data_IF_970597627183
#
_entry.id   IF_970597627183
#
_cell.length_a   1.000
_cell.length_b   1.000
_cell.length_c   1.000
_cell.angle_alpha   90.00
_cell.angle_beta   90.00
_cell.angle_gamma   90.00
#
_symmetry.space_group_name_H-M   'P 1'
#
loop_
_entity.id
_entity.type
_entity.pdbx_description
1 polymer ?
#
# COMPACT_ATOMS: atom_id res chain seq x y z
N UNK A 1 16.53 5.93 -35.50
CA UNK A 1 17.15 5.85 -34.34
C UNK A 1 17.76 3.72 -35.24
N UNK A 2 19.08 3.84 -34.37
CA UNK A 2 19.37 2.51 -34.51
C UNK A 2 18.69 1.77 -33.52
N UNK A 3 18.20 0.85 -34.10
CA UNK A 3 17.60 -0.07 -33.32
C UNK A 3 18.31 -1.01 -32.05
N UNK A 4 18.63 -0.29 -30.69
CA UNK A 4 19.08 -1.02 -29.60
C UNK A 4 19.44 -2.49 -29.34
N UNK A 5 20.82 -2.87 -29.29
CA UNK A 5 20.88 -4.39 -28.68
C UNK A 5 20.12 -4.72 -28.49
N UNK A 6 19.21 -6.23 -28.41
CA UNK A 6 18.64 -6.73 -27.34
C UNK A 6 18.66 -6.80 -25.95
N UNK A 7 20.23 -6.75 -25.98
CA UNK A 7 20.71 -6.98 -24.11
C UNK A 7 20.92 -5.08 -23.78
N UNK A 8 20.78 -4.37 -24.44
CA UNK A 8 20.67 -3.25 -24.09
C UNK A 8 18.76 -2.45 -23.67
N UNK A 9 17.96 -3.61 -24.53
CA UNK A 9 16.55 -2.68 -23.68
C UNK A 9 16.39 -3.53 -23.02
N UNK A 10 16.92 -4.19 -22.33
CA UNK A 10 16.77 -5.18 -21.32
C UNK A 10 17.60 -4.62 -19.65
N UNK A 11 18.36 -3.70 -20.15
CA UNK A 11 19.41 -3.31 -19.09
C UNK A 11 18.22 -1.74 -18.77
N UNK A 12 17.77 -1.31 -19.77
CA UNK A 12 16.76 0.12 -19.83
C UNK A 12 15.43 -0.26 -18.71
N UNK A 13 15.29 -1.42 -19.16
CA UNK A 13 14.11 -2.09 -18.56
C UNK A 13 14.46 -2.54 -16.59
N UNK A 14 15.68 -2.74 -16.57
CA UNK A 14 15.95 -3.40 -15.40
C UNK A 14 16.12 -2.13 -14.26
N UNK A 15 16.80 -0.97 -15.60
CA UNK A 15 16.80 0.52 -14.41
C UNK A 15 15.66 1.20 -14.38
N UNK A 16 15.00 1.38 -15.09
CA UNK A 16 13.35 1.70 -14.94
C UNK A 16 12.68 0.83 -13.48
N UNK A 17 12.90 -0.37 -13.17
CA UNK A 17 12.41 -1.18 -12.28
C UNK A 17 12.76 -0.90 -11.09
N UNK A 18 14.65 -0.59 -10.94
CA UNK A 18 15.25 -0.31 -9.85
C UNK A 18 14.62 1.11 -9.54
N UNK A 19 14.50 2.22 -10.26
CA UNK A 19 14.43 3.25 -10.22
C UNK A 19 12.86 3.46 -9.65
N UNK A 20 11.76 2.93 -10.21
CA UNK A 20 10.58 2.20 -9.40
C UNK A 20 11.08 2.25 -7.93
N UNK A 21 11.25 1.29 -7.55
CA UNK A 21 11.53 0.84 -5.93
C UNK A 21 12.23 1.91 -5.35
N UNK A 22 13.17 2.15 -5.76
CA UNK A 22 14.24 3.69 -5.01
C UNK A 22 12.96 4.69 -5.33
N UNK A 23 12.19 5.01 -5.36
CA UNK A 23 10.97 5.83 -5.45
C UNK A 23 10.38 5.69 -4.09
N UNK A 24 10.23 5.00 -3.44
CA UNK A 24 9.57 4.57 -2.17
C UNK A 24 10.41 4.45 -1.03
N UNK A 25 9.84 4.64 0.22
CA UNK A 25 10.86 4.38 1.10
C UNK A 25 12.02 3.08 1.26
N UNK A 26 12.48 3.06 2.28
CA UNK A 26 12.94 3.94 2.71
C UNK A 26 13.93 5.09 2.27
N UNK A 27 13.99 5.16 1.00
CA UNK A 27 15.06 6.13 0.43
C UNK A 27 14.48 7.68 0.22
N UNK A 28 15.07 8.78 0.11
CA UNK A 28 14.71 9.98 0.28
C UNK A 28 15.27 10.18 -1.77
N UNK A 29 14.44 9.08 -2.13
CA UNK A 29 14.66 9.46 -3.95
C UNK A 29 13.34 9.47 -4.63
N UNK A 30 12.40 9.95 -4.31
CA UNK A 30 11.07 9.94 -4.24
C UNK A 30 10.73 11.13 -6.22
N UNK A 31 11.57 11.92 -5.96
CA UNK A 31 11.93 12.54 -7.07
C UNK A 31 12.21 11.83 -8.62
N UNK A 32 13.06 11.02 -8.41
CA UNK A 32 13.09 9.71 -9.69
C UNK A 32 12.02 9.09 -10.04
N UNK A 33 10.69 8.70 -9.36
CA UNK A 33 9.44 8.57 -9.62
C UNK A 33 8.85 9.50 -10.75
N UNK A 34 9.58 10.64 -11.07
CA UNK A 34 9.05 11.93 -12.15
C UNK A 34 9.95 11.33 -13.80
N UNK A 35 10.74 10.00 -13.65
CA UNK A 35 11.51 10.03 -14.56
C UNK A 35 11.87 8.34 -15.11
N UNK A 36 11.16 7.87 -13.79
CA UNK A 36 11.74 5.81 -13.31
C UNK A 36 11.13 5.09 -14.64
N UNK A 37 9.85 6.01 -15.59
CA UNK A 37 9.62 5.09 -16.38
C UNK A 37 10.21 5.60 -17.79
N UNK A 38 11.16 6.80 -18.07
CA UNK A 38 11.63 7.05 -19.47
C UNK A 38 12.60 6.04 -19.47
N UNK A 39 13.43 5.64 -18.39
CA UNK A 39 14.39 4.21 -19.07
C UNK A 39 13.45 3.03 -20.04
N UNK A 40 12.61 2.54 -19.12
CA UNK A 40 12.00 1.35 -20.15
C UNK A 40 11.20 2.31 -21.20
N UNK A 41 10.58 3.51 -21.34
CA UNK A 41 10.21 3.60 -23.00
C UNK A 41 11.24 3.68 -23.68
N UNK A 42 12.69 4.22 -23.33
CA UNK A 42 13.54 3.76 -24.52
C UNK A 42 13.67 2.30 -24.54
N UNK A 43 13.50 1.77 -23.66
CA UNK A 43 13.66 0.25 -24.18
C UNK A 43 12.81 -0.45 -24.87
N UNK A 44 11.42 0.21 -25.15
CA UNK A 44 10.56 -1.01 -25.81
C UNK A 44 10.64 0.08 -27.18
N UNK A 45 11.46 1.35 -27.44
CA UNK A 45 11.15 2.12 -28.81
C UNK A 45 11.97 1.23 -29.98
N UNK A 46 10.95 1.06 -31.01
CA UNK A 46 11.34 0.55 -32.44
C UNK A 46 10.89 -1.11 -32.40
N UNK A 47 10.52 -1.99 -30.99
CA UNK A 47 9.96 -2.96 -31.02
C UNK A 47 8.63 -3.65 -31.39
N UNK A 48 8.50 -4.59 -31.53
CA UNK A 48 7.24 -5.12 -31.98
C UNK A 48 6.71 -4.90 -30.46
N UNK A 49 4.90 -5.00 -30.22
CA UNK A 49 4.06 -5.18 -29.38
C UNK A 49 4.89 -6.03 -28.16
N UNK A 50 4.81 -7.23 -29.05
CA UNK A 50 5.54 -8.72 -28.54
C UNK A 50 6.60 -8.56 -27.75
N UNK A 51 7.93 -7.70 -28.26
CA UNK A 51 9.10 -7.14 -28.00
C UNK A 51 8.96 -6.28 -26.85
N UNK A 52 8.12 -5.76 -27.12
CA UNK A 52 7.59 -4.01 -25.58
C UNK A 52 7.05 -5.17 -24.45
N UNK A 53 6.16 -5.97 -24.47
CA UNK A 53 5.64 -7.02 -23.38
C UNK A 53 6.67 -8.07 -22.74
N UNK A 54 7.95 -8.26 -23.04
CA UNK A 54 9.05 -9.24 -22.51
C UNK A 54 9.85 -7.94 -21.63
N UNK A 55 9.74 -7.17 -22.29
CA UNK A 55 10.89 -5.86 -22.32
C UNK A 55 10.13 -5.14 -20.66
N UNK A 56 8.91 -4.69 -20.69
CA UNK A 56 8.09 -4.66 -20.13
C UNK A 56 7.88 -5.49 -18.46
N UNK A 57 8.10 -7.26 -19.10
CA UNK A 57 7.90 -8.03 -17.95
C UNK A 57 9.45 -7.72 -17.31
N UNK A 58 10.33 -7.55 -17.81
CA UNK A 58 11.62 -7.29 -17.28
C UNK A 58 11.70 -6.41 -16.14
N UNK A 59 11.19 -5.09 -16.40
CA UNK A 59 11.17 -3.57 -15.69
C UNK A 59 10.13 -4.00 -14.79
N UNK A 60 8.80 -4.91 -14.20
CA UNK A 60 8.14 -5.00 -13.57
C UNK A 60 8.65 -6.13 -12.85
N UNK A 61 9.29 -7.39 -13.10
CA UNK A 61 10.00 -8.46 -12.54
C UNK A 61 11.20 -7.46 -11.72
N UNK A 62 12.27 -6.81 -11.53
CA UNK A 62 13.05 -6.24 -11.41
C UNK A 62 12.41 -5.19 -10.44
N UNK A 63 11.55 -4.07 -10.55
CA UNK A 63 10.99 -3.36 -9.77
C UNK A 63 10.21 -4.02 -8.35
N UNK A 64 9.33 -5.21 -8.60
CA UNK A 64 8.71 -6.36 -7.62
C UNK A 64 9.69 -7.02 -6.54
N UNK A 65 10.64 -7.96 -7.18
CA UNK A 65 11.33 -8.03 -6.86
C UNK A 65 12.21 -7.82 -5.73
N UNK A 66 12.06 -6.22 -5.76
CA UNK A 66 13.15 -5.35 -5.23
C UNK A 66 12.11 -4.99 -4.10
N UNK A 67 11.38 -4.71 -4.56
CA UNK A 67 10.12 -4.11 -3.58
C UNK A 67 9.73 -5.06 -2.62
N UNK A 68 9.68 -6.57 -3.42
CA UNK A 68 8.73 -7.43 -2.38
C UNK A 68 9.65 -8.47 -1.94
N UNK A 69 10.92 -7.98 -1.67
CA UNK A 69 11.80 -9.00 -1.22
C UNK A 69 11.49 -9.29 0.28
N UNK A 70 10.80 -8.59 1.27
CA UNK A 70 10.44 -9.23 2.25
C UNK A 70 9.18 -9.87 2.54
N UNK A 71 8.81 -10.06 1.73
CA UNK A 71 7.82 -11.37 1.49
C UNK A 71 8.47 -12.76 1.67
N UNK A 72 9.47 -12.81 1.41
CA UNK A 72 10.70 -14.10 1.50
C UNK A 72 10.66 -14.17 3.21
N UNK A 73 11.24 -12.99 3.66
CA UNK A 73 11.06 -13.15 5.51
C UNK A 73 9.87 -13.21 6.53
N UNK A 74 8.40 -12.79 5.32
CA UNK A 74 7.70 -12.88 5.66
C UNK A 74 6.76 -14.63 6.23
N UNK A 75 6.90 -14.97 5.06
CA UNK A 75 6.97 -16.22 4.78
C UNK A 75 7.37 -17.85 5.27
N UNK A 76 8.94 -17.20 5.45
CA UNK A 76 9.69 -18.40 6.06
C UNK A 76 10.05 -18.23 7.46
N UNK A 77 10.07 -16.67 8.42
CA UNK A 77 10.03 -16.59 10.00
C UNK A 77 8.62 -16.65 10.35
N UNK A 78 7.83 -16.64 9.58
CA UNK A 78 6.79 -16.32 10.80
C UNK A 78 5.53 -17.49 10.28
N UNK A 79 5.24 -17.85 8.91
CA UNK A 79 4.95 -18.77 8.34
C UNK A 79 5.00 -20.08 8.49
N UNK A 80 7.22 -20.41 8.87
CA UNK A 80 7.29 -21.53 9.05
C UNK A 80 7.46 -22.76 7.56
N UNK A 81 7.07 -21.17 6.48
CA UNK A 81 7.27 -21.91 4.99
C UNK A 81 8.84 -22.16 4.80
N UNK A 82 9.78 -23.40 4.30
CA UNK A 82 10.81 -23.24 3.79
C UNK A 82 11.03 -22.10 2.87
N UNK A 83 12.35 -21.45 3.45
CA UNK A 83 13.30 -19.95 2.29
C UNK A 83 13.12 -20.39 0.58
N UNK A 84 13.01 -21.60 0.48
CA UNK A 84 13.22 -22.34 -1.20
C UNK A 84 11.73 -22.21 -1.80
N UNK A 85 10.87 -23.06 -0.67
CA UNK A 85 9.06 -22.63 -1.05
C UNK A 85 8.94 -21.14 -0.76
N UNK A 86 9.20 -20.26 0.00
CA UNK A 86 8.96 -18.96 0.17
C UNK A 86 9.16 -17.71 -1.21
N UNK A 87 10.58 -18.39 -1.62
CA UNK A 87 11.26 -17.86 -2.52
C UNK A 87 10.66 -17.78 -3.95
N UNK A 88 10.42 -19.12 -4.31
CA UNK A 88 9.28 -19.45 -5.51
C UNK A 88 8.17 -18.90 -5.60
N UNK A 89 7.29 -18.49 -4.31
CA UNK A 89 6.02 -17.85 -4.38
C UNK A 89 6.40 -16.56 -4.44
N UNK A 90 6.91 -15.72 -3.71
CA UNK A 90 7.71 -14.18 -4.04
C UNK A 90 8.06 -14.60 -5.85
N UNK A 91 8.48 -15.28 -6.87
CA UNK A 91 9.29 -15.05 -7.98
C UNK A 91 7.60 -15.28 -8.29
N UNK A 92 6.76 -16.05 -8.59
CA UNK A 92 5.68 -16.44 -9.35
C UNK A 92 4.66 -15.28 -8.71
N UNK A 93 4.73 -14.55 -7.69
CA UNK A 93 3.79 -13.52 -7.08
C UNK A 93 4.77 -12.09 -8.20
N UNK A 94 5.98 -11.55 -8.21
CA UNK A 94 6.86 -10.71 -8.96
C UNK A 94 5.98 -10.90 -10.37
N UNK A 95 5.97 -12.29 -11.12
CA UNK A 95 6.23 -12.69 -12.65
C UNK A 95 4.39 -12.31 -12.70
N UNK A 96 3.31 -12.14 -11.73
CA UNK A 96 1.97 -11.67 -11.79
C UNK A 96 1.88 -10.43 -11.75
N UNK A 97 2.75 -9.40 -10.89
CA UNK A 97 2.59 -7.89 -10.92
C UNK A 97 3.04 -7.27 -12.28
N UNK A 98 4.96 -8.49 -12.40
CA UNK A 98 5.17 -7.63 -14.10
C UNK A 98 4.20 -7.66 -14.85
N UNK A 99 3.03 -8.03 -15.41
CA UNK A 99 1.91 -8.39 -16.22
C UNK A 99 1.45 -7.15 -16.07
N UNK A 100 1.21 -6.18 -15.26
CA UNK A 100 0.59 -4.54 -15.84
C UNK A 100 1.67 -3.71 -16.53
N UNK A 101 3.29 -3.49 -15.86
CA UNK A 101 4.13 -3.22 -16.50
C UNK A 101 4.37 -3.28 -18.26
N UNK A 102 4.37 -4.89 -18.33
CA UNK A 102 4.10 -5.67 -19.88
C UNK A 102 3.07 -5.00 -20.44
N UNK A 103 2.14 -5.25 -19.97
CA UNK A 103 0.62 -5.28 -20.45
C UNK A 103 0.92 -3.25 -21.21
N UNK A 104 1.38 -2.70 -19.73
CA UNK A 104 1.27 -1.00 -20.69
C UNK A 104 2.71 -1.09 -21.49
N UNK A 105 3.88 -1.24 -21.53
CA UNK A 105 5.10 -1.54 -22.72
C UNK A 105 3.98 -2.20 -23.95
N UNK A 106 3.12 -3.15 -23.82
CA UNK A 106 2.73 -3.90 -25.01
C UNK A 106 2.07 -2.41 -26.05
N UNK A 107 1.08 -2.22 -25.21
CA UNK A 107 0.34 -0.94 -25.70
C UNK A 107 0.50 0.44 -26.42
N UNK A 108 1.63 0.85 -25.11
CA UNK A 108 2.78 2.01 -25.44
C UNK A 108 3.34 1.59 -27.12
N UNK A 109 3.40 0.70 -27.09
CA UNK A 109 3.90 0.35 -28.65
C UNK A 109 3.21 0.55 -29.76
N UNK A 110 2.02 0.31 -29.55
CA UNK A 110 0.71 0.66 -30.02
C UNK A 110 0.03 1.76 -30.16
N UNK A 111 0.50 2.71 -29.46
CA UNK A 111 -0.23 4.33 -29.04
C UNK A 111 0.62 4.98 -29.73
N UNK A 112 1.78 5.00 -30.26
CA UNK A 112 3.14 5.61 -30.50
C UNK A 112 2.56 6.26 -31.81
N UNK A 113 2.75 7.78 -31.88
CA UNK A 113 2.50 8.72 -32.85
C UNK A 113 0.92 8.43 -33.22
N UNK A 114 0.08 8.05 -32.16
CA UNK A 114 -1.61 8.26 -32.03
C UNK A 114 -1.66 9.74 -31.47
N UNK A 115 -3.25 10.37 -32.29
CA UNK A 115 -3.20 11.54 -31.16
C UNK A 115 -3.22 11.53 -29.32
N UNK A 116 -3.04 11.89 -28.67
CA UNK A 116 -3.10 11.98 -27.34
C UNK A 116 -2.30 10.75 -26.82
N UNK A 117 -1.29 10.78 -27.25
CA UNK A 117 -0.16 9.33 -27.08
C UNK A 117 0.13 9.61 -25.55
N UNK A 118 0.61 10.36 -25.08
CA UNK A 118 0.87 10.73 -23.59
C UNK A 118 -0.59 10.34 -22.66
N UNK A 119 -1.46 11.00 -22.96
CA UNK A 119 -2.70 10.77 -22.30
C UNK A 119 -3.02 9.59 -22.13
N UNK A 120 -3.10 8.83 -23.25
CA UNK A 120 -3.37 7.36 -23.19
C UNK A 120 -2.70 6.38 -22.64
N UNK A 121 -0.94 6.89 -22.72
CA UNK A 121 -0.02 6.09 -21.37
C UNK A 121 -0.36 6.14 -20.12
N UNK A 122 -0.96 7.55 -19.88
CA UNK A 122 -1.05 7.75 -18.19
C UNK A 122 -2.20 7.66 -17.80
N UNK A 123 -3.51 7.49 -18.45
CA UNK A 123 -4.71 6.87 -18.44
C UNK A 123 -4.66 5.17 -18.77
N UNK A 124 -3.94 4.76 -19.30
CA UNK A 124 -3.88 2.89 -19.06
C UNK A 124 -3.05 2.68 -17.98
N UNK A 125 -1.91 3.44 -17.79
CA UNK A 125 -1.02 3.21 -16.33
C UNK A 125 -2.20 3.04 -14.85
N UNK A 126 -3.03 4.01 -14.92
CA UNK A 126 -3.92 4.43 -14.00
C UNK A 126 -5.24 3.18 -14.26
N UNK A 127 -5.39 2.68 -15.29
CA UNK A 127 -6.48 1.35 -15.40
C UNK A 127 -5.59 0.62 -15.13
N UNK A 128 -4.76 0.18 -15.12
CA UNK A 128 -3.69 -1.13 -14.76
C UNK A 128 -3.70 -0.96 -13.75
N UNK A 129 -3.41 -0.21 -13.01
CA UNK A 129 -3.24 0.23 -10.89
C UNK A 129 -4.33 -0.02 -10.96
N UNK A 130 -5.59 0.20 -10.82
CA UNK A 130 -7.30 0.18 -10.67
C UNK A 130 -7.29 -1.53 -10.76
N UNK A 131 -7.05 -2.43 -12.10
CA UNK A 131 -6.92 -3.39 -12.44
C UNK A 131 -5.99 -4.18 -10.81
N UNK A 132 -5.24 -4.26 -10.89
CA UNK A 132 -4.10 -4.51 -9.78
C UNK A 132 -5.05 -4.27 -8.68
N UNK A 133 -5.40 -3.57 -8.25
CA UNK A 133 -6.03 -2.96 -6.83
C UNK A 133 -7.37 -3.95 -6.51
N UNK A 134 -7.86 -4.96 -7.62
CA UNK A 134 -9.40 -5.19 -7.61
C UNK A 134 -9.12 -6.43 -8.49
N UNK A 135 -8.26 -7.26 -9.18
CA UNK A 135 -7.93 -8.24 -9.66
C UNK A 135 -7.47 -9.26 -8.44
N UNK A 136 -8.05 -11.23 -8.62
CA UNK A 136 -7.49 -11.81 -7.64
C UNK A 136 -6.92 -11.43 -5.99
N UNK A 137 -8.44 -10.86 -5.48
CA UNK A 137 -8.57 -9.62 -4.04
C UNK A 137 -7.68 -8.28 -3.97
N UNK A 138 -6.92 -8.35 -5.06
CA UNK A 138 -6.26 -7.16 -5.19
C UNK A 138 -4.56 -6.99 -4.24
N UNK A 139 -4.09 -6.50 -4.99
CA UNK A 139 -2.79 -6.08 -5.02
C UNK A 139 -2.05 -4.57 -4.87
N UNK A 140 -2.70 -3.74 -4.08
CA UNK A 140 -2.40 -1.98 -4.52
C UNK A 140 -1.26 -1.70 -4.40
N UNK A 141 0.15 -2.33 -3.75
CA UNK A 141 0.77 -1.91 -3.46
C UNK A 141 2.21 -1.41 -3.32
N UNK A 142 2.30 -0.52 -3.00
CA UNK A 142 3.30 0.72 -3.56
C UNK A 142 2.84 1.40 -4.82
N UNK A 143 1.32 1.74 -5.02
CA UNK A 143 0.75 2.79 -6.00
C UNK A 143 1.70 3.61 -6.63
N UNK A 144 2.10 4.05 -7.78
CA UNK A 144 3.21 5.12 -8.21
C UNK A 144 2.77 6.61 -7.47
N UNK A 145 1.90 7.03 -7.61
CA UNK A 145 1.05 8.17 -6.91
C UNK A 145 1.80 8.69 -4.99
N UNK A 146 1.95 7.19 -4.60
CA UNK A 146 2.55 7.23 -2.95
C UNK A 146 4.08 7.37 -3.01
N UNK A 147 4.72 7.36 -4.26
CA UNK A 147 6.19 8.18 -3.65
C UNK A 147 6.29 9.13 -3.63
N UNK A 148 4.92 10.25 -4.04
CA UNK A 148 4.78 11.49 -3.42
C UNK A 148 4.73 12.51 -2.29
N UNK A 149 5.00 10.81 -1.21
CA UNK A 149 4.09 11.33 -0.04
C UNK A 149 4.80 12.28 1.28
N UNK A 150 6.23 12.70 0.93
CA UNK A 150 6.79 14.00 1.11
C UNK A 150 6.36 15.38 0.52
N UNK A 151 5.17 15.28 -0.42
CA UNK A 151 4.98 16.52 -1.14
C UNK A 151 3.74 16.96 -0.87
N UNK A 152 3.02 17.37 0.20
CA UNK A 152 1.88 17.62 0.36
C UNK A 152 1.14 18.33 0.26
N UNK A 153 1.65 19.09 -0.47
CA UNK A 153 1.22 19.91 -1.96
C UNK A 153 0.57 19.33 -2.85
N UNK A 154 1.35 18.20 -3.61
CA UNK A 154 0.61 17.28 -4.83
C UNK A 154 -0.32 16.47 -4.17
N UNK A 155 -0.42 15.85 -2.69
CA UNK A 155 -0.74 15.21 -2.71
C UNK A 155 -2.40 15.41 -2.71
N UNK A 156 -2.83 16.87 -2.38
CA UNK A 156 -4.09 17.60 -2.00
C UNK A 156 -5.10 16.96 -3.17
N UNK A 157 -4.49 16.95 -4.43
CA UNK A 157 -5.81 16.57 -5.50
C UNK A 157 -6.12 14.53 -5.34
N UNK A 158 -5.42 13.85 -4.47
CA UNK A 158 -5.99 12.69 -4.38
C UNK A 158 -7.55 12.92 -3.37
N UNK A 159 -7.91 13.65 -2.88
CA UNK A 159 -9.12 13.88 -2.29
C UNK A 159 -10.74 14.10 -3.46
N UNK A 160 -10.27 14.81 -4.71
CA UNK A 160 -10.58 14.79 -6.27
C UNK A 160 -10.59 13.49 -6.67
N UNK A 161 -9.47 12.73 -6.51
CA UNK A 161 -9.26 11.87 -8.06
C UNK A 161 -8.26 10.52 -7.37
N UNK A 162 -8.38 10.29 -5.99
CA UNK A 162 -7.12 9.38 -4.96
C UNK A 162 -5.86 9.98 -5.47
N UNK A 163 -5.19 8.81 -4.81
CA UNK A 163 -4.12 8.28 -5.47
C UNK A 163 -3.34 7.94 -7.02
N UNK A 164 -4.58 7.64 -7.96
CA UNK A 164 -4.47 7.87 -9.41
C UNK A 164 -4.38 9.06 -10.02
N UNK A 165 -5.34 10.36 -9.50
CA UNK A 165 -4.95 11.61 -10.03
C UNK A 165 -3.11 11.72 -9.96
N UNK A 166 -2.65 11.40 -8.89
CA UNK A 166 -0.95 11.64 -9.02
C UNK A 166 -0.16 10.83 -10.20
N UNK A 167 -0.77 9.06 -9.53
CA UNK A 167 0.07 8.78 -10.68
C UNK A 167 0.03 8.83 -11.93
N UNK A 168 -1.50 9.69 -12.65
CA UNK A 168 -1.78 10.02 -13.73
C UNK A 168 -0.68 11.04 -14.16
N UNK A 169 -0.60 12.32 -13.21
CA UNK A 169 0.52 13.13 -13.65
C UNK A 169 1.85 12.75 -13.66
N UNK A 170 1.98 12.13 -12.89
CA UNK A 170 3.50 11.31 -13.03
C UNK A 170 3.90 10.24 -14.60
N UNK A 171 2.75 9.80 -14.51
CA UNK A 171 2.98 9.16 -15.87
C UNK A 171 3.18 9.88 -17.19
N UNK A 172 2.44 11.17 -17.17
CA UNK A 172 2.32 11.64 -18.42
C UNK A 172 3.45 12.59 -18.13
N UNK A 173 3.96 13.17 -17.07
CA UNK A 173 5.31 13.62 -17.11
C UNK A 173 6.89 12.72 -17.98
N UNK A 174 6.53 11.30 -17.01
CA UNK A 174 7.70 10.65 -18.29
C UNK A 174 7.50 10.43 -19.12
N UNK A 175 6.35 10.21 -19.69
CA UNK A 175 5.85 10.51 -20.91
C UNK A 175 6.23 11.33 -22.19
N UNK A 176 6.10 12.44 -21.28
CA UNK A 176 6.35 14.16 -22.14
C UNK A 176 7.98 13.97 -22.21
N UNK A 177 8.47 13.79 -21.19
CA UNK A 177 10.09 13.73 -21.00
C UNK A 177 10.83 12.91 -22.03
N UNK A 178 10.38 11.47 -22.03
CA UNK A 178 10.87 10.59 -23.01
C UNK A 178 10.29 11.26 -24.22
N UNK A 179 8.64 11.58 -24.94
CA UNK A 179 8.60 12.60 -25.90
C UNK A 179 9.86 13.71 -26.43
N UNK A 180 10.29 14.18 -25.59
CA UNK A 180 10.57 15.58 -25.87
C UNK A 180 12.25 15.31 -25.78
N UNK A 181 13.28 14.44 -25.28
CA UNK A 181 14.03 14.12 -25.34
C UNK A 181 14.60 13.20 -26.25
N UNK A 182 14.28 11.92 -26.17
CA UNK A 182 14.39 10.49 -26.77
C UNK A 182 14.03 10.82 -28.47
N UNK A 183 12.43 10.75 -28.05
CA UNK A 183 11.70 10.24 -29.00
C UNK A 183 10.34 11.19 -29.61
N UNK A 184 11.12 12.43 -30.75
CA UNK A 184 9.72 13.57 -31.11
C UNK A 184 8.28 13.12 -31.63
N UNK A 185 8.82 11.61 -32.36
CA UNK A 185 7.86 10.91 -33.26
C UNK A 185 6.50 10.28 -32.16
N UNK A 186 6.45 10.15 -30.48
CA UNK A 186 5.91 9.52 -30.00
C UNK A 186 4.26 10.00 -30.10
N UNK A 187 4.70 11.47 -30.24
CA UNK A 187 3.53 12.59 -30.61
C UNK A 187 2.91 12.55 -32.10
N UNK A 188 1.57 12.08 -32.11
CA UNK A 188 1.50 12.47 -33.49
C UNK A 188 1.44 14.07 -34.10
N UNK A 189 2.12 14.10 -35.34
CA UNK A 189 2.90 15.42 -35.56
C UNK A 189 1.52 15.82 -35.69
N UNK A 190 1.94 17.92 -34.82
CA UNK A 190 1.10 18.71 -35.09
C UNK A 190 0.27 18.67 -33.80
N UNK A 191 0.91 17.77 -32.72
CA UNK A 191 -0.33 17.36 -31.44
C UNK A 191 0.59 18.17 -30.44
N UNK A 192 1.84 18.11 -30.38
CA UNK A 192 2.80 18.30 -29.31
C UNK A 192 2.33 20.15 -28.61
N UNK A 193 2.02 21.07 -29.38
CA UNK A 193 2.22 22.15 -29.37
C UNK A 193 0.76 22.33 -28.72
N UNK A 194 -0.37 21.14 -28.66
CA UNK A 194 -1.64 21.34 -26.81
C UNK A 194 -1.07 20.48 -25.95
N UNK A 195 -0.46 19.36 -26.24
CA UNK A 195 -0.02 18.13 -25.35
C UNK A 195 1.16 19.04 -24.29
N UNK A 196 1.89 19.60 -24.85
CA UNK A 196 3.27 20.14 -23.82
C UNK A 196 2.53 21.41 -23.10
N UNK A 197 1.76 22.18 -23.15
CA UNK A 197 0.99 23.05 -22.49
C UNK A 197 -0.12 22.65 -21.50
N UNK A 198 -0.81 21.31 -21.71
CA UNK A 198 -1.52 21.14 -21.40
C UNK A 198 -1.35 20.02 -20.57
N UNK A 199 -0.22 19.89 -20.54
CA UNK A 199 0.49 18.57 -19.31
C UNK A 199 1.00 19.80 -18.31
N UNK A 200 1.78 21.05 -19.04
CA UNK A 200 2.24 21.89 -17.92
C UNK A 200 1.03 23.17 -16.95
N UNK A 201 -0.09 23.06 -17.81
CA UNK A 201 -1.62 23.66 -16.81
C UNK A 201 -1.31 22.31 -16.09
N UNK A 202 -1.63 21.09 -16.46
CA UNK A 202 -1.97 20.29 -15.43
C UNK A 202 -1.04 20.04 -13.95
N UNK A 203 -0.14 20.35 -14.17
CA UNK A 203 0.84 20.44 -12.85
C UNK A 203 1.07 21.18 -12.17
N UNK A 204 0.84 22.73 -13.28
CA UNK A 204 0.33 23.88 -12.45
C UNK A 204 -0.60 24.11 -11.65
N UNK A 205 -1.97 23.28 -12.03
CA UNK A 205 -2.85 23.56 -11.53
C UNK A 205 -3.09 22.33 -9.86
N UNK A 206 -2.46 21.18 -10.21
CA UNK A 206 -1.93 19.88 -9.20
C UNK A 206 -1.79 20.84 -7.94
N UNK A 207 -0.15 21.70 -8.30
CA UNK A 207 0.27 22.12 -7.35
C UNK A 207 -0.53 23.17 -6.54
N UNK A 208 -1.42 24.49 -7.56
CA UNK A 208 -1.49 25.62 -7.16
C UNK A 208 -3.40 25.06 -6.81
N UNK A 209 -3.88 23.67 -6.89
CA UNK A 209 -4.75 23.73 -5.91
C UNK A 209 -4.38 22.94 -4.20
N UNK A 210 -2.99 22.41 -4.63
CA UNK A 210 -2.53 22.13 -3.60
C UNK A 210 -2.19 23.20 -2.48
N UNK A 211 -1.83 24.09 -3.35
CA UNK A 211 -1.38 25.55 -2.27
C UNK A 211 -2.87 26.22 -1.78
N UNK A 212 -3.98 26.11 -2.64
CA UNK A 212 -5.47 26.51 -2.42
C UNK A 212 -5.67 25.80 -1.02
N UNK A 213 -6.05 24.85 -1.23
CA UNK A 213 -6.33 23.73 0.29
C UNK A 213 -5.68 23.94 1.10
N UNK A 214 -4.83 24.29 1.52
CA UNK A 214 -3.69 24.97 2.44
C UNK A 214 -4.25 26.23 2.92
N UNK A 215 -4.74 27.06 1.94
CA UNK A 215 -5.18 28.26 2.20
C UNK A 215 -6.48 28.10 2.87
N UNK A 216 -7.17 27.77 2.73
CA UNK A 216 -8.84 26.99 3.41
C UNK A 216 -8.58 26.68 4.79
N UNK A 217 -7.53 25.99 5.42
CA UNK A 217 -7.39 25.51 6.50
C UNK A 217 -6.68 26.58 7.57
N UNK A 218 -7.27 27.47 7.89
CA UNK A 218 -7.08 28.56 8.40
C UNK A 218 -7.87 27.71 9.85
N UNK A 219 -6.92 27.54 11.16
CA UNK A 219 -7.27 26.73 12.00
C UNK A 219 -7.95 27.77 13.46
N UNK A 220 -9.43 28.22 13.37
CA UNK A 220 -9.57 29.38 14.40
C UNK A 220 -9.32 28.73 15.59
N UNK A 221 -8.10 29.06 16.04
CA UNK A 221 -7.22 28.29 17.64
C UNK A 221 -7.91 28.94 18.43
N UNK A 222 -9.02 29.00 18.35
CA UNK A 222 -9.88 29.54 20.09
C UNK A 222 -11.04 28.45 19.53
N UNK A 223 -11.50 27.86 18.43
CA UNK A 223 -12.83 26.95 18.50
C UNK A 223 -11.96 25.35 18.81
N UNK A 224 -11.40 24.94 18.97
CA UNK A 224 -10.62 23.68 18.35
C UNK A 224 -10.51 23.48 19.57
N UNK A 225 -11.12 22.74 20.37
CA UNK A 225 -10.18 22.17 21.78
C UNK A 225 -9.78 20.64 21.03
N UNK A 226 -7.92 20.71 21.50
CA UNK A 226 -6.85 19.58 20.79
C UNK A 226 -7.53 18.01 21.77
N UNK A 227 -7.89 17.63 21.05
CA UNK A 227 -7.98 15.94 21.72
C UNK A 227 -6.96 15.08 21.61
N UNK A 228 -6.36 14.33 22.84
CA UNK A 228 -5.11 14.12 23.60
C UNK A 228 -5.54 12.55 23.17
N UNK A 229 -4.87 12.25 22.05
CA UNK A 229 -4.66 11.09 22.17
C UNK A 229 -2.92 10.01 22.25
N UNK A 230 -3.42 8.46 23.04
CA UNK A 230 -2.57 7.52 23.61
C UNK A 230 -2.20 6.64 21.90
N UNK A 231 -1.33 6.92 21.63
CA UNK A 231 -0.86 5.38 20.62
C UNK A 231 0.17 4.37 21.50
N UNK A 232 -0.19 3.22 22.02
CA UNK A 232 0.89 2.24 22.88
C UNK A 232 0.99 1.24 22.29
N UNK A 233 2.30 0.86 21.56
CA UNK A 233 3.28 0.34 21.25
C UNK A 233 3.88 -0.75 22.22
N UNK A 234 3.03 -1.85 22.38
CA UNK A 234 3.71 -2.86 23.31
C UNK A 234 5.43 -3.77 22.90
N UNK A 235 5.75 -3.47 21.58
CA UNK A 235 6.63 -4.47 21.14
C UNK A 235 6.66 -6.18 21.79
N UNK A 236 5.41 -6.55 21.76
CA UNK A 236 5.44 -7.94 22.28
C UNK A 236 6.03 -9.20 20.55
N UNK A 237 6.64 -9.52 21.31
CA UNK A 237 6.92 -10.78 20.12
C UNK A 237 6.31 -11.20 19.76
N UNK A 238 6.64 -11.60 18.00
CA UNK A 238 5.36 -12.40 17.14
C UNK A 238 5.02 -13.66 17.53
N UNK A 239 6.21 -14.36 17.92
CA UNK A 239 6.53 -15.80 18.85
C UNK A 239 5.51 -16.16 20.36
N UNK A 240 5.51 -14.58 21.20
CA UNK A 240 5.03 -15.26 22.45
C UNK A 240 3.68 -14.76 22.33
N UNK A 241 3.23 -13.76 21.29
CA UNK A 241 1.83 -13.37 20.90
C UNK A 241 0.27 -13.93 21.59
N UNK A 242 0.68 -15.18 21.31
CA UNK A 242 -0.88 -16.40 21.12
C UNK A 242 -0.30 -17.13 22.19
N UNK A 243 0.60 -17.08 22.93
CA UNK A 243 0.79 -18.06 24.31
C UNK A 243 0.36 -17.84 25.45
N UNK A 244 -0.72 -18.94 26.15
CA UNK A 244 -1.57 -18.16 27.11
C UNK A 244 -0.69 -17.60 28.25
N UNK A 245 0.43 -18.01 28.51
CA UNK A 245 1.33 -18.26 29.47
C UNK A 245 2.11 -16.83 29.81
N UNK A 246 1.41 -16.24 28.17
CA UNK A 246 2.29 -14.68 28.06
C UNK A 246 0.74 -13.58 28.32
N UNK A 247 -0.04 -13.85 28.11
CA UNK A 247 -1.29 -13.18 28.18
C UNK A 247 -1.23 -12.34 29.14
N UNK A 248 -1.55 -12.32 30.03
CA UNK A 248 -1.48 -11.83 31.48
C UNK A 248 -0.16 -10.75 31.65
N UNK A 249 1.14 -10.88 31.16
CA UNK A 249 2.48 -10.10 31.64
C UNK A 249 1.54 -9.36 29.86
N UNK A 250 1.59 -9.60 29.02
CA UNK A 250 1.12 -8.66 27.46
C UNK A 250 0.06 -7.69 28.43
N UNK A 251 -1.26 -8.20 29.38
CA UNK A 251 -1.56 -7.06 29.35
C UNK A 251 -1.24 -6.16 30.87
N UNK A 252 -0.24 -6.44 31.39
CA UNK A 252 0.56 -5.85 32.52
C UNK A 252 1.16 -4.60 31.49
N UNK A 253 1.78 -5.11 30.44
CA UNK A 253 2.72 -4.64 29.83
C UNK A 253 2.18 -3.22 29.22
N UNK A 254 0.80 -3.21 28.48
CA UNK A 254 -0.16 -2.22 27.77
C UNK A 254 -0.60 -1.50 28.78
N UNK A 255 -1.17 -2.00 30.10
CA UNK A 255 -2.13 -1.35 31.45
C UNK A 255 -0.66 -0.08 31.52
N UNK A 256 0.95 -0.58 32.53
CA UNK A 256 1.85 0.34 32.26
C UNK A 256 1.74 1.36 31.36
N UNK A 257 2.19 0.81 30.26
CA UNK A 257 2.10 2.06 29.27
C UNK A 257 0.73 2.63 28.84
N UNK A 258 -0.22 2.33 28.90
CA UNK A 258 -1.62 3.25 28.82
C UNK A 258 -1.26 4.30 30.30
N UNK A 259 -0.73 4.18 31.14
CA UNK A 259 -1.01 4.92 32.34
C UNK A 259 0.75 5.70 32.57
N UNK A 260 1.62 5.36 31.80
CA UNK A 260 3.09 6.10 31.91
C UNK A 260 3.39 6.84 31.52
N UNK A 261 1.85 8.34 31.69
CA UNK A 261 2.43 9.47 31.52
C UNK A 261 1.37 10.66 31.54
N UNK A 262 1.63 10.93 33.40
CA UNK A 262 1.28 11.58 34.39
C UNK A 262 0.78 12.86 33.59
N UNK A 263 -0.02 13.61 33.77
CA UNK A 263 -0.55 14.62 33.38
C UNK A 263 -0.57 14.97 31.55
N UNK A 264 -0.30 13.98 31.08
CA UNK A 264 -0.83 13.48 29.56
C UNK A 264 -2.58 13.60 29.69
N UNK A 265 -2.86 12.82 30.79
CA UNK A 265 -4.70 12.77 30.19
C UNK A 265 -5.15 12.42 29.13
N UNK A 266 -4.87 11.35 28.65
CA UNK A 266 -5.29 11.45 27.19
C UNK A 266 -6.81 11.01 27.11
N UNK A 267 -7.32 11.72 26.28
CA UNK A 267 -8.83 11.54 25.64
C UNK A 267 -9.76 10.31 25.22
N UNK A 268 -7.98 9.46 24.47
CA UNK A 268 -8.72 8.38 23.96
C UNK A 268 -6.95 7.30 24.17
N UNK A 269 -7.61 6.09 24.35
CA UNK A 269 -6.44 5.44 24.62
C UNK A 269 -5.98 4.27 22.81
N UNK A 270 -4.89 4.40 22.52
CA UNK A 270 -5.38 3.32 21.06
C UNK A 270 -4.34 2.25 21.27
N UNK A 271 -4.63 0.82 21.31
CA UNK A 271 -3.98 -0.34 21.10
C UNK A 271 -3.58 -0.74 19.42
N UNK A 272 -3.00 -1.64 19.42
CA UNK A 272 -2.58 -2.18 18.01
C UNK A 272 -3.37 -3.47 17.51
N UNK A 273 -3.57 -3.93 16.43
CA UNK A 273 -3.95 -4.89 16.17
C UNK A 273 -3.61 -6.30 16.94
N UNK A 274 -4.62 -7.18 17.61
CA UNK A 274 -4.76 -8.12 18.63
C UNK A 274 -3.47 -8.00 19.76
N UNK A 275 -3.70 -6.51 20.07
CA UNK A 275 -3.07 -6.31 21.38
C UNK A 275 -3.82 -6.87 22.63
N UNK A 276 -4.59 -7.47 22.65
CA UNK A 276 -5.80 -8.22 23.53
C UNK A 276 -5.68 -10.08 23.21
N UNK A 277 -4.56 -10.84 23.28
CA UNK A 277 -4.39 -12.10 22.51
C UNK A 277 -5.38 -13.09 23.35
N UNK A 278 -6.31 -12.70 23.56
CA UNK A 278 -7.57 -13.79 24.19
C UNK A 278 -8.94 -13.15 23.57
N UNK A 279 -9.54 -14.41 23.35
CA UNK A 279 -11.49 -13.85 23.35
C UNK A 279 -11.77 -12.41 24.54
N UNK A 280 -11.58 -11.57 23.97
CA UNK A 280 -12.22 -10.75 25.09
C UNK A 280 -13.70 -10.76 25.24
N UNK A 281 -14.24 -11.29 24.78
CA UNK A 281 -15.86 -11.95 25.31
C UNK A 281 -16.30 -12.85 25.97
N UNK A 282 -14.84 -13.48 26.24
CA UNK A 282 -15.21 -14.92 26.93
C UNK A 282 -14.14 -15.04 28.27
N UNK A 283 -13.18 -14.65 28.42
CA UNK A 283 -12.22 -14.13 29.27
C UNK A 283 -12.46 -13.38 30.52
N UNK A 284 -13.08 -13.52 31.69
CA UNK A 284 -13.93 -12.29 32.61
C UNK A 284 -12.34 -11.85 33.55
N UNK A 285 -11.35 -12.82 34.07
CA UNK A 285 -10.44 -12.29 34.56
C UNK A 285 -9.84 -10.79 33.71
N UNK A 286 -9.02 -11.29 32.80
CA UNK A 286 -8.22 -10.64 31.63
C UNK A 286 -9.19 -9.37 31.41
N UNK A 287 -10.52 -9.70 30.69
CA UNK A 287 -10.87 -8.60 30.28
C UNK A 287 -11.40 -7.36 31.22
N UNK A 288 -11.47 -7.83 32.44
CA UNK A 288 -11.51 -6.90 33.46
C UNK A 288 -10.39 -6.34 33.98
N UNK A 289 -9.60 -7.17 33.61
CA UNK A 289 -8.05 -6.06 33.57
C UNK A 289 -7.82 -4.76 32.54
N UNK A 290 -8.50 -5.18 31.71
CA UNK A 290 -8.27 -3.93 30.07
C UNK A 290 -9.37 -3.11 30.78
N UNK A 291 -10.30 -3.50 31.34
CA UNK A 291 -11.69 -2.58 31.67
C UNK A 291 -11.29 -1.67 32.14
N UNK A 292 -10.26 -1.89 33.60
CA UNK A 292 -10.11 -1.13 34.51
C UNK A 292 -8.76 -0.06 33.95
N UNK A 293 -8.18 -0.35 32.78
CA UNK A 293 -7.63 0.60 32.19
C UNK A 293 -7.90 1.80 31.91
N UNK A 294 -9.18 1.73 31.23
CA UNK A 294 -9.96 2.68 30.55
C UNK A 294 -10.85 3.95 32.09
N UNK A 295 -10.64 3.14 32.97
CA UNK A 295 -11.74 3.47 33.98
C UNK A 295 -10.61 4.38 34.93
N UNK A 296 -9.32 3.90 34.92
CA UNK A 296 -8.63 4.31 35.67
C UNK A 296 -7.62 5.41 34.88
N UNK A 297 -7.64 5.39 33.60
CA UNK A 297 -7.45 7.29 32.73
C UNK A 297 -7.75 7.47 32.27
N UNK A 298 -9.62 7.43 32.54
CA UNK A 298 -10.94 8.13 32.42
C UNK A 298 -10.99 8.40 31.06
N UNK A 299 -10.37 7.36 30.38
CA UNK A 299 -10.34 8.07 28.97
C UNK A 299 -11.29 6.78 27.99
N UNK A 300 -11.65 7.09 26.98
CA UNK A 300 -11.96 6.13 25.82
C UNK A 300 -11.14 5.32 25.39
N UNK A 301 -11.07 3.70 25.05
CA UNK A 301 -10.34 2.95 25.12
C UNK A 301 -10.28 2.20 23.55
N UNK A 302 -9.64 2.11 22.58
CA UNK A 302 -10.27 1.36 21.60
C UNK A 302 -8.71 0.36 21.22
N UNK A 303 -8.80 -0.93 20.80
CA UNK A 303 -8.03 -2.30 21.01
C UNK A 303 -8.20 -3.38 20.01
N UNK A 304 -7.28 -3.92 19.76
CA UNK A 304 -7.84 -4.91 18.55
C UNK A 304 -7.68 -6.54 20.04
N UNK A 305 -8.65 -7.33 19.60
CA UNK A 305 -8.73 -8.72 20.08
C UNK A 305 -9.04 -9.61 18.92
N UNK A 306 -9.31 -10.96 18.89
CA UNK A 306 -9.71 -12.06 18.33
C UNK A 306 -11.29 -11.68 18.73
N UNK A 307 -12.29 -12.13 18.16
CA UNK A 307 -13.42 -12.45 18.09
C UNK A 307 -14.40 -13.30 17.61
N UNK A 308 -15.62 -14.07 17.82
CA UNK A 308 -16.43 -14.94 17.01
C UNK A 308 -17.93 -14.43 17.33
N UNK A 309 -18.43 -14.95 16.49
CA UNK A 309 -20.14 -15.37 16.67
C UNK A 309 -20.41 -16.86 16.34
N UNK A 310 -21.29 -17.15 17.22
CA UNK A 310 -22.53 -18.22 17.30
C UNK A 310 -23.36 -18.25 16.80
N UNK A 311 -24.00 -18.61 15.72
CA UNK A 311 -25.10 -18.72 15.34
C UNK A 311 -25.85 -19.71 14.84
N UNK A 312 -26.78 -19.94 14.08
CA UNK A 312 -26.85 -21.20 13.65
C UNK A 312 -26.00 -22.47 12.90
N UNK A 313 -24.80 -21.55 12.57
CA UNK A 313 -24.11 -21.99 11.66
C UNK A 313 -22.98 -22.49 11.89
N UNK A 314 -21.72 -22.54 11.30
CA UNK A 314 -20.65 -22.70 12.26
C UNK A 314 -20.03 -21.84 12.38
N UNK A 315 -18.91 -21.73 14.00
CA UNK A 315 -18.72 -20.64 14.49
C UNK A 315 -17.58 -19.61 13.22
N UNK A 316 -17.65 -18.59 13.17
CA UNK A 316 -17.41 -17.37 12.27
C UNK A 316 -16.20 -17.24 13.52
N UNK A 317 -14.93 -16.67 13.37
CA UNK A 317 -13.62 -16.15 13.47
C UNK A 317 -13.73 -14.19 12.70
N UNK A 318 -13.33 -13.39 13.86
CA UNK A 318 -13.06 -12.19 13.58
C UNK A 318 -11.84 -11.58 14.40
N UNK A 319 -11.51 -10.75 13.37
CA UNK A 319 -10.40 -9.83 13.69
C UNK A 319 -10.91 -8.58 13.77
N UNK A 320 -11.11 -8.00 15.60
CA UNK A 320 -11.84 -7.01 16.07
C UNK A 320 -11.28 -6.36 16.72
N UNK A 321 -11.70 -4.63 16.31
CA UNK A 321 -11.71 -3.43 16.98
C UNK A 321 -12.94 -3.54 18.23
N UNK A 322 -12.04 -2.83 19.21
CA UNK A 322 -13.68 -2.96 20.23
C UNK A 322 -13.00 -1.20 20.88
N UNK A 323 -14.41 -0.44 21.35
CA UNK A 323 -13.90 0.41 21.99
C UNK A 323 -14.72 0.64 23.44
N UNK A 324 -14.26 0.81 24.64
CA UNK A 324 -14.45 0.84 25.42
C UNK A 324 -14.48 2.14 25.85
N UNK A 325 -15.59 2.66 26.65
CA UNK A 325 -15.84 3.93 27.44
C UNK A 325 -15.25 4.21 28.65
N UNK A 326 -14.74 5.78 29.16
CA UNK A 326 -14.07 5.60 30.16
C UNK A 326 -14.94 5.18 31.55
N UNK A 327 -15.68 4.40 31.70
CA UNK A 327 -16.79 3.62 32.48
C UNK A 327 -16.07 2.05 32.48
N UNK A 328 -15.45 1.72 31.65
CA UNK A 328 -15.28 0.79 31.08
C UNK A 328 -16.10 -0.44 30.85
N UNK A 329 -17.74 -0.04 29.84
CA UNK A 329 -18.43 -0.37 28.97
C UNK A 329 -17.84 -0.04 27.76
N UNK A 330 -18.74 -1.52 26.89
CA UNK A 330 -18.32 -2.05 25.41
C UNK A 330 -19.43 -1.18 24.97
N UNK A 331 -18.87 0.22 24.56
CA UNK A 331 -19.86 0.90 23.46
C UNK A 331 -20.21 0.29 21.58
N UNK A 332 -18.81 -0.73 21.00
CA UNK A 332 -18.98 -0.27 20.00
C UNK A 332 -17.62 -1.51 19.54
N UNK A 333 -17.86 -2.20 17.99
CA UNK A 333 -16.78 -2.39 17.15
C UNK A 333 -16.55 -2.57 16.08
N UNK A 334 -15.75 -3.06 15.30
CA UNK A 334 -15.54 -3.11 14.07
C UNK A 334 -14.80 -4.42 13.45
N UNK A 335 -15.65 -4.83 12.87
CA UNK A 335 -15.03 -6.53 12.19
C UNK A 335 -14.37 -6.37 11.24
N UNK A 336 -12.86 -6.58 11.08
CA UNK A 336 -11.74 -6.70 9.64
C UNK A 336 -12.69 -7.47 8.66
N UNK A 337 -13.02 -6.15 7.34
CA UNK A 337 -13.86 -6.92 6.27
C UNK A 337 -12.91 -7.14 5.43
N UNK A 338 -11.95 -7.07 4.95
CA UNK A 338 -11.41 -7.80 3.79
C UNK A 338 -9.57 -7.91 4.44
N UNK A 339 -9.64 -9.17 4.19
CA UNK A 339 -8.37 -10.21 5.00
C UNK A 339 -7.53 -10.71 3.85
N UNK A 340 -6.23 -10.71 4.07
CA UNK A 340 -5.27 -11.35 4.19
C UNK A 340 -5.64 -12.58 3.68
N UNK A 341 -5.06 -12.55 2.05
CA UNK A 341 -4.78 -13.84 1.79
C UNK A 341 -3.76 -14.87 2.33
N UNK A 342 -4.34 -15.88 2.32
CA UNK A 342 -3.07 -17.51 2.88
C UNK A 342 -3.07 -16.72 4.21
N UNK A 343 -2.82 -15.81 4.59
CA UNK A 343 -2.76 -15.59 6.18
C UNK A 343 -3.83 -15.60 6.93
N UNK A 344 -4.70 -14.53 6.43
CA UNK A 344 -5.78 -14.84 7.60
C UNK A 344 -7.05 -16.05 7.06
N UNK A 345 -7.06 -16.59 5.66
CA UNK A 345 -7.74 -17.44 5.13
C UNK A 345 -7.13 -17.73 3.70
N UNK A 346 -8.00 -18.98 3.53
CA UNK A 346 -6.65 -19.91 2.03
C UNK A 346 -7.93 -19.75 1.04
N UNK A 347 -7.61 -18.79 0.40
CA UNK A 347 -8.45 -18.70 -1.21
C UNK A 347 -8.27 -20.30 -1.86
N UNK A 348 -9.44 -20.37 -2.40
CA UNK A 348 -9.58 -21.94 -3.21
C UNK A 348 -9.53 -22.87 -2.18
N UNK A 349 -9.77 -23.11 -0.97
CA UNK A 349 -9.73 -24.33 0.04
C UNK A 349 -9.98 -25.08 -0.28
N UNK A 350 -10.94 -25.35 -1.35
CA UNK A 350 -11.47 -26.95 -2.30
C UNK A 350 -10.44 -26.87 -3.33
N UNK A 351 -9.83 -26.38 -4.08
CA UNK A 351 -8.57 -27.06 -4.02
C UNK A 351 -7.01 -27.17 -4.12
N UNK A 352 -6.59 -26.51 -2.92
CA UNK A 352 -5.30 -26.36 -2.07
C UNK A 352 -5.87 -26.73 -0.29
N UNK A 353 -6.13 -27.84 -0.76
CA UNK A 353 -6.57 -28.85 1.08
C UNK A 353 -5.36 -28.76 1.78
N UNK A 354 -3.81 -28.62 1.08
CA UNK A 354 -2.94 -28.55 1.72
C UNK A 354 -2.14 -27.67 2.20
N UNK A 355 -2.81 -26.41 1.98
CA UNK A 355 -2.69 -24.96 2.35
C UNK A 355 -3.18 -24.50 3.75
N UNK A 356 -2.34 -24.90 4.96
CA UNK A 356 -3.10 -24.38 6.27
C UNK A 356 -3.03 -22.83 6.24
N UNK A 357 -3.65 -21.77 7.08
CA UNK A 357 -3.61 -20.57 7.48
C UNK A 357 -2.20 -19.90 7.77
N UNK A 358 -1.75 -18.79 7.51
CA UNK A 358 0.14 -18.51 7.67
C UNK A 358 0.23 -18.22 9.15
N UNK A 359 -1.24 -17.65 9.55
CA UNK A 359 -1.20 -17.18 10.83
C UNK A 359 -2.07 -17.33 11.67
N UNK A 360 -1.84 -17.79 13.36
CA UNK A 360 -2.81 -18.32 13.92
C UNK A 360 -3.86 -16.98 14.37
N UNK A 361 -4.12 -16.20 13.51
CA UNK A 361 -5.03 -15.27 13.99
C UNK A 361 -6.57 -15.64 13.85
N UNK A 362 -7.62 -14.59 14.40
CA UNK A 362 -8.60 -14.77 14.14
C UNK A 362 -8.85 -14.27 13.01
N UNK A 363 -9.67 -15.06 11.85
CA UNK A 363 -9.77 -14.57 10.93
C UNK A 363 -10.71 -15.52 10.26
#
# INVERSE_FOLDING_TARGET
MKTSKTGEKYLYAILSGLMLTASFPPGKTDWMAWFALVPLLIGICGGSPAQAFKVGMAAGFSHYLTLLYWIIVALGHYGNIHYTVSAFILVMLCFYLALYPALLSYFAAKIRGSWFALFKLAGLWVALEYLRAMLLTGFPWCLLGYTQYRHPELIQIADLFGVYGLSFVLVLSNALIYALLVDRHFFKKGTAKWEIPALILLVCLTYGYGQYRFSEVRPDEEALKPVKIAVVQGNIDQSLKWNPAFQKKTIQIYHRLSLATPGFHPDLIVWPETAVPFFFQDDKDLAQRVKLISRESGADMIFGSPAYSRGEGPIRLYNRALHLSPAGELEGYYDKVHLVPFGEYVPLKRFLPFVNRLVVSAG
#
